data_IF_500410919552
#
_entry.id   IF_500410919552
#
_cell.length_a   1.000
_cell.length_b   1.000
_cell.length_c   1.000
_cell.angle_alpha   90.00
_cell.angle_beta   90.00
_cell.angle_gamma   90.00
#
_symmetry.space_group_name_H-M   'P 1'
#
loop_
_entity.id
_entity.type
_entity.pdbx_description
1 polymer ?
#
# COMPACT_ATOMS: atom_id res chain seq x y z
N UNK A 1 5.52 20.09 -14.30
CA UNK A 1 4.26 19.54 -15.60
C UNK A 1 4.10 18.13 -14.79
N UNK A 2 2.50 18.72 -15.15
CA UNK A 2 1.85 17.04 -14.53
C UNK A 2 1.87 15.98 -15.78
N UNK A 3 2.61 14.93 -15.14
CA UNK A 3 2.11 13.79 -16.12
C UNK A 3 1.16 12.97 -16.23
N UNK A 4 0.51 13.21 -17.72
CA UNK A 4 -0.94 12.25 -18.02
C UNK A 4 -0.76 11.18 -17.42
N UNK A 5 -2.08 10.80 -17.13
CA UNK A 5 -2.54 9.31 -16.52
C UNK A 5 -2.61 8.47 -17.99
N UNK A 6 -1.83 7.47 -17.72
CA UNK A 6 -1.15 6.47 -18.48
C UNK A 6 -2.30 5.62 -19.06
N UNK A 7 -2.50 5.26 -20.36
CA UNK A 7 -3.88 4.18 -20.91
C UNK A 7 -3.81 3.44 -19.93
N UNK A 8 -5.53 2.90 -19.37
CA UNK A 8 -5.32 1.73 -18.84
C UNK A 8 -6.35 1.63 -18.25
N UNK A 9 -7.23 0.06 -17.68
CA UNK A 9 -8.19 -0.21 -17.36
C UNK A 9 -8.71 0.32 -15.63
N UNK A 10 -9.74 0.65 -14.90
CA UNK A 10 -9.44 1.24 -13.92
C UNK A 10 -10.46 0.99 -13.95
N UNK A 11 -11.44 0.06 -12.45
CA UNK A 11 -12.21 -0.07 -12.04
C UNK A 11 -12.28 0.36 -10.37
N UNK A 12 -13.41 0.99 -10.58
CA UNK A 12 -13.64 1.70 -9.14
C UNK A 12 -14.85 1.15 -8.21
N UNK A 13 -14.65 0.97 -6.75
CA UNK A 13 -16.01 0.44 -6.16
C UNK A 13 -15.48 1.21 -4.49
N UNK A 14 -16.82 1.88 -4.56
CA UNK A 14 -17.05 2.41 -3.30
C UNK A 14 -17.20 1.43 -2.02
N UNK A 15 -16.84 1.23 -0.83
CA UNK A 15 -16.53 0.78 0.41
C UNK A 15 -16.38 1.31 1.51
N UNK A 16 -17.86 2.06 1.96
CA UNK A 16 -18.13 2.76 2.84
C UNK A 16 -17.52 4.05 3.07
N UNK A 17 -16.31 4.18 4.20
CA UNK A 17 -15.70 5.53 4.19
C UNK A 17 -14.56 5.45 3.22
N UNK A 18 -14.61 4.58 1.79
CA UNK A 18 -13.37 4.18 1.17
C UNK A 18 -13.70 3.95 -0.10
N UNK A 19 -12.36 3.80 -1.10
CA UNK A 19 -12.41 3.13 -2.18
C UNK A 19 -11.71 1.93 -2.56
N UNK A 20 -12.04 0.99 -3.38
CA UNK A 20 -10.85 -0.08 -3.64
C UNK A 20 -11.20 0.55 -5.04
N UNK A 21 -9.51 0.68 -5.87
CA UNK A 21 -9.58 0.86 -6.96
C UNK A 21 -8.60 0.20 -7.83
N UNK A 22 -8.69 -0.83 -8.83
CA UNK A 22 -7.93 -1.56 -9.42
C UNK A 22 -7.03 -1.78 -10.86
N UNK A 23 -6.22 -0.86 -10.93
CA UNK A 23 -5.48 -0.32 -12.30
C UNK A 23 -4.97 -2.06 -12.61
N UNK A 24 -4.93 -1.54 -13.98
CA UNK A 24 -4.71 -2.76 -14.98
C UNK A 24 -2.60 -2.68 -14.81
N UNK A 25 -2.46 -3.58 -15.28
CA UNK A 25 -0.90 -3.50 -15.35
C UNK A 25 -0.21 -2.53 -16.54
N UNK A 26 -1.24 -2.03 -17.00
CA UNK A 26 -0.47 -1.22 -18.51
C UNK A 26 -0.59 0.35 -17.91
N UNK A 27 -0.38 0.68 -16.21
CA UNK A 27 -0.40 1.44 -15.59
C UNK A 27 1.27 1.11 -15.22
N UNK A 28 2.16 2.10 -15.53
CA UNK A 28 3.02 1.56 -14.74
C UNK A 28 2.81 1.72 -13.09
N UNK A 29 3.43 0.73 -12.33
CA UNK A 29 3.66 0.65 -10.65
C UNK A 29 4.30 2.03 -9.73
N UNK A 30 5.37 2.54 -11.12
CA UNK A 30 5.68 3.77 -10.36
C UNK A 30 5.18 4.95 -10.60
N UNK A 31 4.55 4.82 -11.83
CA UNK A 31 3.26 6.05 -12.30
C UNK A 31 2.50 6.21 -10.86
N UNK A 32 2.11 5.01 -10.31
CA UNK A 32 1.09 4.45 -9.36
C UNK A 32 1.99 5.34 -7.98
N UNK A 33 2.51 5.02 -7.45
CA UNK A 33 3.34 5.39 -6.46
C UNK A 33 3.77 6.92 -6.46
N UNK A 34 4.25 7.15 -7.41
CA UNK A 34 5.37 8.96 -7.63
C UNK A 34 3.77 9.71 -7.92
N UNK A 35 2.96 9.41 -8.81
CA UNK A 35 2.11 10.20 -9.95
C UNK A 35 0.94 10.63 -9.27
N UNK A 36 0.57 9.10 -8.80
CA UNK A 36 -0.96 9.46 -8.29
C UNK A 36 -1.27 9.57 -7.07
N UNK A 37 -0.10 9.11 -6.34
CA UNK A 37 -0.28 9.41 -4.73
C UNK A 37 -0.08 10.86 -4.35
N UNK A 38 1.14 11.63 -5.04
CA UNK A 38 1.57 12.72 -5.52
C UNK A 38 -0.47 13.71 -5.92
N UNK A 39 -0.65 13.34 -6.98
CA UNK A 39 -1.64 13.82 -7.16
C UNK A 39 -3.11 13.60 -6.37
N UNK A 40 -3.30 12.76 -6.23
CA UNK A 40 -4.20 12.20 -4.74
C UNK A 40 -4.02 13.54 -3.35
N UNK A 41 -2.80 13.99 -2.93
CA UNK A 41 -2.72 14.60 -1.82
C UNK A 41 -3.11 16.07 -2.47
N UNK A 42 -2.72 16.43 -3.71
CA UNK A 42 -3.14 17.88 -4.37
C UNK A 42 -4.23 18.04 -4.09
N UNK A 43 -5.19 16.83 -5.03
CA UNK A 43 -6.84 16.78 -4.61
C UNK A 43 -7.15 17.23 -3.23
N UNK A 44 -6.29 16.19 -2.70
CA UNK A 44 -6.91 16.35 -0.43
C UNK A 44 -6.59 18.05 -0.33
N UNK A 45 -5.53 18.06 -0.39
CA UNK A 45 -5.35 19.56 -0.05
C UNK A 45 -6.26 20.60 -0.92
N UNK A 46 -6.09 20.27 -2.32
CA UNK A 46 -7.51 21.58 -2.77
C UNK A 46 -8.46 21.66 -1.70
N UNK A 47 -9.19 20.32 -1.82
CA UNK A 47 -10.67 20.09 -1.28
C UNK A 47 -10.34 20.25 0.45
N UNK A 48 -9.34 20.35 0.89
CA UNK A 48 -8.99 20.81 2.64
C UNK A 48 -8.85 22.37 2.29
N UNK A 49 -8.94 23.27 1.24
CA UNK A 49 -8.40 24.61 1.11
C UNK A 49 -9.72 25.69 2.10
N UNK A 50 -10.82 25.24 2.39
CA UNK A 50 -12.01 25.87 2.93
C UNK A 50 -12.97 25.37 3.82
N UNK A 51 -12.26 23.79 4.50
CA UNK A 51 -12.18 23.58 5.85
C UNK A 51 -11.54 23.76 6.97
N UNK A 52 -12.40 23.80 8.56
CA UNK A 52 -11.52 24.12 9.44
C UNK A 52 -11.14 22.59 9.85
N UNK A 53 -9.96 22.66 10.62
CA UNK A 53 -9.13 21.83 11.02
C UNK A 53 -10.15 20.28 11.66
N UNK A 54 -11.28 20.55 11.78
CA UNK A 54 -11.91 19.10 12.55
C UNK A 54 -12.58 18.53 11.23
N UNK A 55 -12.49 19.19 10.26
CA UNK A 55 -13.34 18.53 8.94
C UNK A 55 -12.40 18.69 7.60
N UNK A 56 -11.23 18.65 7.94
CA UNK A 56 -10.16 18.30 7.21
C UNK A 56 -9.81 16.69 6.68
N UNK A 57 -10.10 16.17 5.43
CA UNK A 57 -9.96 15.33 4.88
C UNK A 57 -8.94 14.53 4.75
N UNK A 58 -8.37 13.75 5.55
CA UNK A 58 -6.88 12.95 5.46
C UNK A 58 -7.30 11.18 5.35
N UNK A 59 -6.35 11.17 3.87
CA UNK A 59 -6.51 9.82 3.60
C UNK A 59 -5.52 8.91 3.73
N UNK A 60 -5.50 7.53 4.31
CA UNK A 60 -4.74 6.35 4.27
C UNK A 60 -5.11 5.46 2.93
N UNK A 61 -3.95 5.10 2.39
CA UNK A 61 -3.81 4.63 1.15
C UNK A 61 -3.11 3.05 1.16
N UNK A 62 -3.50 1.75 0.98
CA UNK A 62 -2.28 0.93 0.68
C UNK A 62 -2.55 -0.18 -0.21
N UNK A 63 -0.91 0.13 -1.10
CA UNK A 63 -1.08 -0.32 -2.38
C UNK A 63 -0.33 -1.27 -2.36
N UNK A 64 -0.96 -2.30 -3.10
CA UNK A 64 0.18 -3.85 -3.19
C UNK A 64 -0.35 -4.22 -4.66
N UNK A 65 0.84 -4.72 -5.39
CA UNK A 65 0.63 -5.83 -6.78
C UNK A 65 0.13 -6.90 -6.81
N UNK A 66 -0.55 -7.83 -7.89
CA UNK A 66 -0.40 -8.77 -8.16
C UNK A 66 -1.60 -8.97 -9.12
N UNK A 67 -1.96 -10.46 -8.81
CA UNK A 67 -3.25 -11.25 -9.79
C UNK A 67 -4.33 -10.78 -9.15
N UNK A 68 -5.80 -10.39 -9.85
CA UNK A 68 -6.69 -9.94 -9.15
C UNK A 68 -7.64 -10.79 -9.72
N UNK A 69 -8.75 -11.66 -9.49
CA UNK A 69 -9.61 -11.72 -10.24
C UNK A 69 -10.97 -10.81 -10.30
N UNK A 70 -11.43 -10.89 -11.52
CA UNK A 70 -12.06 -9.50 -12.01
C UNK A 70 -13.57 -10.57 -12.81
N UNK A 71 -15.29 -10.43 -12.52
CA UNK A 71 -16.23 -10.71 -13.14
C UNK A 71 -16.04 -9.75 -14.43
N UNK A 72 -17.22 -10.07 -15.20
CA UNK A 72 -17.54 -9.82 -16.64
C UNK A 72 -18.22 -8.02 -15.76
N UNK A 73 -18.68 -7.79 -14.75
CA UNK A 73 -19.56 -6.54 -14.51
C UNK A 73 -18.41 -5.51 -13.51
N UNK A 74 -16.99 -5.94 -13.86
CA UNK A 74 -15.75 -5.30 -13.01
C UNK A 74 -15.94 -5.37 -11.81
N UNK A 75 -16.13 -6.32 -11.09
CA UNK A 75 -16.71 -6.73 -9.79
C UNK A 75 -15.47 -7.68 -8.87
N UNK A 76 -14.05 -7.16 -8.33
CA UNK A 76 -13.47 -7.63 -8.23
C UNK A 76 -14.23 -9.30 -6.89
N UNK A 77 -13.32 -10.30 -7.36
CA UNK A 77 -14.27 -11.80 -6.91
C UNK A 77 -12.77 -12.19 -5.78
N UNK A 78 -12.06 -11.97 -5.93
CA UNK A 78 -10.48 -12.61 -5.10
C UNK A 78 -9.19 -11.84 -5.30
N UNK A 79 -8.31 -11.90 -4.73
CA UNK A 79 -6.23 -11.76 -5.48
C UNK A 79 -6.17 -10.89 -3.94
N UNK A 80 -5.20 -11.95 -3.88
CA UNK A 80 -4.20 -11.53 -2.40
C UNK A 80 -3.97 -10.28 -2.49
N UNK A 81 -3.71 -10.13 -3.50
CA UNK A 81 -3.19 -8.41 -3.61
C UNK A 81 -4.38 -6.87 -2.97
N UNK A 82 -5.39 -7.61 -3.23
CA UNK A 82 -6.69 -6.86 -2.41
C UNK A 82 -6.61 -6.74 -1.18
N UNK A 83 -6.20 -8.22 -0.80
CA UNK A 83 -6.02 -8.16 0.61
C UNK A 83 -5.16 -7.71 1.51
N UNK A 84 -3.78 -8.14 1.13
CA UNK A 84 -2.73 -7.26 1.22
C UNK A 84 -2.65 -5.81 1.33
N UNK A 85 -3.42 -5.33 0.39
CA UNK A 85 -3.49 -3.16 -0.18
C UNK A 85 -4.49 -3.09 1.31
N UNK A 86 -5.91 -3.90 1.30
CA UNK A 86 -6.28 -3.70 2.72
C UNK A 86 -5.68 -3.61 3.85
N UNK A 87 -4.78 -4.26 4.29
CA UNK A 87 -3.94 -4.87 5.33
C UNK A 87 -2.70 -4.04 5.94
N UNK A 88 -2.66 -3.55 4.01
CA UNK A 88 -1.00 -2.06 4.27
C UNK A 88 -2.28 -0.94 4.82
N UNK A 89 -3.25 -0.59 4.19
CA UNK A 89 -3.72 0.84 4.36
C UNK A 89 -4.53 0.99 5.50
N UNK A 90 -4.57 -0.49 6.57
CA UNK A 90 -5.19 -0.68 7.34
C UNK A 90 -4.50 -0.67 8.61
N UNK A 91 -3.31 -0.83 8.71
CA UNK A 91 -2.71 -1.17 9.46
C UNK A 91 -2.23 0.08 10.88
N UNK A 92 -1.51 -0.75 11.73
CA UNK A 92 -1.22 0.58 12.89
C UNK A 92 -0.60 1.61 13.13
N UNK A 93 1.04 0.97 11.87
CA UNK A 93 2.08 1.86 11.40
C UNK A 93 1.38 3.16 10.37
N UNK A 94 0.35 2.91 9.94
CA UNK A 94 -0.21 3.79 9.41
C UNK A 94 -1.10 4.82 9.98
N UNK A 95 -1.72 4.49 10.78
CA UNK A 95 -2.50 5.25 11.53
C UNK A 95 -1.38 6.08 12.68
N UNK A 96 -0.39 5.60 13.54
CA UNK A 96 0.39 6.22 13.81
C UNK A 96 1.21 7.27 13.11
N UNK A 97 1.67 7.11 12.20
CA UNK A 97 2.12 7.81 10.78
C UNK A 97 0.95 9.25 10.62
N UNK A 98 -0.61 8.91 10.48
CA UNK A 98 -1.14 10.00 10.40
C UNK A 98 -1.15 10.71 11.61
N UNK A 99 -1.07 10.28 13.13
CA UNK A 99 -1.57 11.41 13.85
C UNK A 99 -0.07 11.66 14.24
N UNK A 100 1.15 11.40 14.00
CA UNK A 100 2.36 11.79 13.95
C UNK A 100 2.75 13.11 13.26
N UNK A 101 2.15 12.87 12.02
CA UNK A 101 2.19 14.30 11.22
C UNK A 101 1.06 14.58 10.62
N UNK A 102 0.38 15.37 11.08
CA UNK A 102 -1.17 15.76 11.23
C UNK A 102 -1.28 16.70 9.75
N UNK A 103 -0.26 17.33 9.28
CA UNK A 103 -0.02 18.42 7.90
C UNK A 103 0.01 17.22 6.75
N UNK A 104 0.33 15.66 6.90
CA UNK A 104 -0.01 15.09 5.59
C UNK A 104 -1.35 14.53 5.89
N UNK A 105 -1.68 14.85 4.44
CA UNK A 105 -3.19 14.46 3.90
C UNK A 105 -3.58 13.65 3.96
N UNK A 106 -2.39 12.69 2.71
CA UNK A 106 -2.00 11.06 2.51
C UNK A 106 -1.16 10.12 3.44
N UNK A 107 -1.33 9.92 4.11
CA UNK A 107 -0.28 8.32 4.30
C UNK A 107 -0.62 7.09 3.60
N UNK A 108 0.70 6.70 2.86
CA UNK A 108 0.19 5.38 2.06
C UNK A 108 1.22 4.29 2.37
N UNK A 109 1.24 3.15 2.32
CA UNK A 109 1.63 1.98 2.68
C UNK A 109 1.71 0.88 1.71
N UNK A 110 3.01 0.91 1.08
CA UNK A 110 3.17 0.22 0.19
C UNK A 110 3.70 -1.19 0.07
N UNK A 111 3.40 -2.48 -0.44
CA UNK A 111 4.03 -3.59 -0.23
C UNK A 111 5.12 -3.58 -0.51
N UNK A 112 6.38 -4.74 -0.04
CA UNK A 112 7.56 -4.61 -0.06
C UNK A 112 8.14 -4.99 -1.50
N UNK A 113 6.84 -5.81 -2.24
CA UNK A 113 7.14 -6.08 -4.10
C UNK A 113 7.21 -4.94 -5.03
N UNK A 114 5.72 -4.14 -4.38
CA UNK A 114 5.99 -2.81 -4.91
C UNK A 114 6.99 -1.74 -4.93
N UNK A 115 7.53 -1.73 -3.69
CA UNK A 115 8.80 -0.86 -3.41
C UNK A 115 10.01 -1.22 -4.42
N UNK A 116 9.85 -2.89 -4.11
CA UNK A 116 11.59 -3.66 -4.35
C UNK A 116 11.66 -3.26 -6.57
N UNK A 117 10.14 -3.15 -6.92
CA UNK A 117 10.00 -2.70 -8.08
C UNK A 117 10.41 -1.73 -8.82
N UNK A 118 9.93 -0.85 -8.04
CA UNK A 118 9.64 0.55 -8.09
C UNK A 118 10.40 1.76 -7.49
N UNK A 119 10.46 1.64 -6.47
CA UNK A 119 11.09 2.83 -5.52
C UNK A 119 12.74 2.48 -5.37
N UNK A 120 12.97 1.24 -5.25
CA UNK A 120 14.69 0.81 -5.07
C UNK A 120 15.42 1.01 -6.32
N UNK A 121 14.80 0.98 -7.57
CA UNK A 121 15.31 1.52 -8.87
C UNK A 121 14.89 3.18 -9.32
N UNK A 122 14.77 3.97 -8.31
CA UNK A 122 14.28 5.35 -8.77
C UNK A 122 13.65 5.70 -9.54
N UNK A 123 12.40 5.27 -10.17
CA UNK A 123 11.73 4.87 -11.25
C UNK A 123 10.78 6.79 -11.42
N UNK A 124 10.35 6.91 -11.78
CA UNK A 124 9.71 8.30 -11.74
C UNK A 124 10.26 9.58 -10.70
N UNK A 125 12.30 9.45 -10.33
CA UNK A 125 12.09 10.23 -9.48
C UNK A 125 11.71 9.62 -7.94
N UNK A 126 11.07 9.18 -7.81
CA UNK A 126 11.53 7.85 -6.44
C UNK A 126 12.82 8.18 -5.87
N UNK A 127 12.82 8.36 -3.99
CA UNK A 127 13.27 8.85 -3.29
C UNK A 127 13.42 7.51 -2.14
N UNK A 128 14.31 6.57 -2.52
CA UNK A 128 14.30 5.60 -1.27
C UNK A 128 13.59 6.37 0.15
N UNK A 129 14.74 7.11 0.38
CA UNK A 129 14.96 8.44 1.49
C UNK A 129 13.75 8.45 1.75
N UNK A 130 12.20 8.72 1.40
CA UNK A 130 11.46 9.30 1.47
C UNK A 130 10.06 7.97 2.06
N UNK A 131 10.39 6.76 1.79
CA UNK A 131 10.14 6.16 2.02
C UNK A 131 10.94 4.75 3.81
N UNK A 132 9.80 4.35 4.60
CA UNK A 132 10.60 3.98 5.59
C UNK A 132 9.72 2.26 5.68
N UNK A 133 10.52 1.51 5.88
CA UNK A 133 10.10 0.11 6.33
C UNK A 133 8.97 -0.06 7.57
N UNK A 134 8.50 -0.81 7.09
CA UNK A 134 7.31 -0.78 8.50
C UNK A 134 6.95 -2.42 8.77
N UNK A 135 7.02 -3.15 10.19
CA UNK A 135 6.20 -4.38 9.80
C UNK A 135 4.56 -4.43 9.69
N UNK A 136 3.99 -5.08 9.01
CA UNK A 136 2.51 -5.04 8.97
C UNK A 136 2.07 -6.08 9.48
N UNK A 137 1.88 -6.36 10.77
CA UNK A 137 1.33 -7.73 11.50
C UNK A 137 -0.13 -7.30 12.19
N UNK A 138 -1.25 -8.24 11.55
CA UNK A 138 -2.84 -8.09 11.62
C UNK A 138 -2.68 -9.62 12.06
N UNK A 139 -2.52 -10.12 13.98
CA UNK A 139 -2.76 -10.96 14.13
C UNK A 139 -4.17 -11.93 14.03
N UNK A 140 -5.43 -11.44 14.10
CA UNK A 140 -6.50 -11.85 14.09
C UNK A 140 -7.03 -12.52 12.58
N UNK A 141 -5.79 -12.13 11.49
CA UNK A 141 -5.74 -12.26 10.24
C UNK A 141 -5.28 -13.43 9.92
N UNK A 142 -4.11 -13.51 10.59
CA UNK A 142 -2.53 -14.43 10.73
C UNK A 142 -1.86 -13.90 9.26
N UNK A 143 -1.86 -12.00 9.28
CA UNK A 143 -1.22 -12.15 8.25
C UNK A 143 0.05 -11.24 9.05
N UNK A 144 1.14 -11.04 8.51
CA UNK A 144 2.13 -10.46 8.47
C UNK A 144 3.18 -10.47 7.14
N UNK A 145 3.58 -8.88 6.69
CA UNK A 145 4.11 -8.23 5.94
C UNK A 145 5.12 -6.98 6.18
N UNK A 146 6.38 -7.18 5.51
CA UNK A 146 6.90 -5.95 5.33
C UNK A 146 5.82 -4.64 4.33
N UNK A 147 5.87 -3.55 4.89
CA UNK A 147 5.43 -2.46 4.44
C UNK A 147 6.37 -1.29 4.21
N UNK A 148 6.32 -0.33 3.20
CA UNK A 148 7.04 0.35 3.13
C UNK A 148 6.16 1.56 3.15
N UNK A 149 5.88 2.78 4.39
CA UNK A 149 5.08 4.12 4.55
C UNK A 149 6.06 4.89 3.83
N UNK A 150 4.62 5.98 3.15
CA UNK A 150 5.25 7.29 2.46
C UNK A 150 4.42 7.87 3.08
N UNK A 151 5.05 9.25 2.88
CA UNK A 151 3.90 10.46 2.97
C UNK A 151 4.12 11.64 1.88
N UNK A 152 3.49 11.53 0.78
CA UNK A 152 3.49 12.45 -0.32
C UNK A 152 4.00 13.64 0.55
N UNK A 153 5.07 14.63 -0.20
CA UNK A 153 5.49 15.85 0.28
C UNK A 153 6.11 16.33 1.72
N UNK A 154 6.30 15.19 2.39
CA UNK A 154 6.42 14.67 3.84
C UNK A 154 8.03 13.88 4.11
N UNK A 155 8.95 13.95 4.95
CA UNK A 155 9.24 12.65 5.30
C UNK A 155 8.56 11.77 6.39
N UNK A 156 8.81 10.69 6.31
CA UNK A 156 7.74 9.12 7.11
C UNK A 156 8.50 9.48 8.67
N UNK A 157 7.78 9.64 9.55
CA UNK A 157 8.05 9.11 10.99
C UNK A 157 8.68 8.21 11.28
N UNK A 158 9.88 8.06 12.25
CA UNK A 158 9.34 6.87 13.23
C UNK A 158 8.09 6.10 13.49
N UNK A 159 7.67 4.83 13.56
CA UNK A 159 6.72 4.17 13.89
C UNK A 159 7.12 3.34 14.65
N UNK A 160 6.34 2.82 15.77
CA UNK A 160 6.48 1.38 16.81
C UNK A 160 5.52 0.32 16.68
N UNK A 161 4.85 0.68 15.63
CA UNK A 161 3.83 -0.17 15.60
C UNK A 161 4.31 -1.44 14.55
N UNK A 162 3.73 -2.67 15.05
CA UNK A 162 4.30 -3.82 14.17
C UNK A 162 5.74 -4.47 14.84
N UNK A 163 6.40 -3.92 15.66
CA UNK A 163 7.94 -4.72 16.17
C UNK A 163 6.97 -5.36 17.53
N UNK A 164 7.44 -6.59 17.58
CA UNK A 164 7.65 -7.06 19.29
C UNK A 164 8.48 -6.03 19.66
N UNK A 165 8.09 -5.32 21.36
CA UNK A 165 8.53 -4.53 22.36
C UNK A 165 10.34 -4.16 22.16
N UNK A 166 10.76 -5.95 21.97
CA UNK A 166 12.18 -6.28 22.10
C UNK A 166 12.76 -5.62 20.99
N UNK A 167 12.35 -5.36 19.84
CA UNK A 167 12.69 -4.76 18.77
C UNK A 167 12.84 -3.65 17.95
N UNK A 168 12.05 -2.97 18.86
CA UNK A 168 11.84 -1.08 18.53
C UNK A 168 13.36 -0.65 18.07
N UNK A 169 13.67 0.05 17.23
CA UNK A 169 14.93 0.58 16.68
C UNK A 169 15.21 1.58 17.92
N UNK A 170 15.85 1.35 19.02
CA UNK A 170 16.75 1.96 19.66
C UNK A 170 17.66 2.79 18.95
N UNK A 171 18.07 4.15 20.09
CA UNK A 171 19.06 4.91 19.32
C UNK A 171 20.31 4.49 18.87
N UNK A 172 20.73 4.61 17.86
CA UNK A 172 22.01 4.29 17.03
C UNK A 172 23.01 4.29 18.08
N UNK A 173 23.79 2.93 18.52
CA UNK A 173 25.25 2.62 18.79
C UNK A 173 26.07 3.21 18.53
N UNK A 174 26.72 3.78 19.09
CA UNK A 174 28.23 4.41 18.02
C UNK A 174 28.75 3.35 18.33
N UNK A 175 29.35 2.52 16.65
CA UNK A 175 30.17 1.59 16.49
C UNK A 175 31.26 1.91 16.97
N UNK A 176 31.81 0.82 17.75
CA UNK A 176 33.10 0.07 17.62
C UNK A 176 33.40 -0.93 17.06
N UNK A 177 35.26 -1.25 16.57
CA UNK A 177 35.38 -2.16 15.73
C UNK A 177 36.04 -3.79 16.27
N UNK A 178 34.88 -4.55 15.84
CA UNK A 178 35.78 -5.85 15.56
C UNK A 178 36.21 -6.53 17.56
N UNK A 179 37.05 -7.99 17.22
CA UNK A 179 37.53 -9.04 16.24
C UNK A 179 36.76 -10.26 15.94
N UNK A 180 36.71 -11.10 15.16
CA UNK A 180 36.45 -12.49 14.80
C UNK A 180 36.67 -13.69 15.32
N UNK A 181 36.01 -14.61 15.06
CA UNK A 181 35.76 -16.17 14.90
C UNK A 181 34.23 -16.48 15.72
N UNK A 182 34.00 -18.01 15.87
CA UNK A 182 34.22 -18.90 15.14
C UNK A 182 33.28 -19.66 14.47
N UNK A 183 33.00 -20.66 13.55
CA UNK A 183 32.33 -22.09 13.23
C UNK A 183 31.30 -22.31 14.45
N UNK A 184 30.00 -22.85 13.81
CA UNK A 184 29.36 -24.45 14.06
C UNK A 184 28.09 -24.34 12.65
N UNK A 185 28.94 -25.89 12.15
CA UNK A 185 27.57 -26.44 11.34
C UNK A 185 25.94 -26.63 12.11
N UNK A 186 25.26 -26.75 11.75
CA UNK A 186 24.43 -28.18 11.55
C UNK A 186 23.01 -28.04 10.80
N UNK A 187 23.19 -29.37 9.85
CA UNK A 187 22.31 -29.68 9.60
C UNK A 187 20.89 -29.11 8.83
N UNK A 188 20.90 -29.32 7.38
CA UNK A 188 19.55 -29.52 6.21
C UNK A 188 18.86 -31.14 6.84
N UNK A 189 17.40 -30.56 7.05
CA UNK A 189 16.98 -31.81 7.18
C UNK A 189 15.56 -31.22 6.42
N UNK A 190 15.76 -32.06 4.89
CA UNK A 190 15.00 -32.31 3.87
C UNK A 190 13.19 -32.83 5.07
N UNK A 191 11.97 -31.78 4.51
CA UNK A 191 10.89 -32.28 4.53
C UNK A 191 9.82 -31.73 3.25
N UNK A 192 9.66 -32.65 2.70
CA UNK A 192 9.34 -32.04 1.77
C UNK A 192 7.84 -32.49 2.59
N UNK A 193 6.77 -31.81 1.77
CA UNK A 193 5.48 -31.49 2.69
C UNK A 193 4.58 -31.25 0.97
N UNK A 194 3.55 -32.16 0.81
CA UNK A 194 2.93 -32.76 -0.38
C UNK A 194 2.09 -31.47 -0.12
N UNK A 195 2.09 -31.05 -1.35
CA UNK A 195 1.09 -29.86 -2.08
C UNK A 195 0.06 -30.43 -2.73
N UNK A 196 -0.98 -31.11 -1.61
CA UNK A 196 -2.36 -31.36 -2.28
C UNK A 196 -3.45 -29.76 -3.43
N UNK A 197 -3.10 -30.78 -4.54
CA UNK A 197 -3.89 -30.16 -5.40
C UNK A 197 -5.14 -29.86 -5.48
N UNK A 198 -5.23 -28.37 -4.92
CA UNK A 198 -6.88 -28.17 -4.74
C UNK A 198 -7.53 -27.57 -6.33
N UNK A 199 -8.06 -28.59 -7.11
CA UNK A 199 -8.68 -28.63 -8.13
C UNK A 199 -10.00 -27.74 -8.00
N UNK A 200 -10.03 -26.76 -8.62
CA UNK A 200 -11.39 -25.59 -8.33
C UNK A 200 -12.46 -26.79 -9.35
N UNK A 201 -13.80 -26.58 -8.65
CA UNK A 201 -14.94 -27.23 -9.40
C UNK A 201 -15.60 -26.49 -10.35
N UNK A 202 -15.54 -27.45 -11.80
CA UNK A 202 -16.04 -27.71 -12.50
C UNK A 202 -17.70 -26.91 -13.30
N UNK A 203 -17.45 -25.82 -13.56
CA UNK A 203 -19.05 -24.81 -13.70
C UNK A 203 -18.90 -23.74 -13.36
N UNK A 204 -19.10 -23.03 -14.36
CA UNK A 204 -19.09 -21.46 -14.28
C UNK A 204 -18.32 -20.35 -15.19
N UNK A 205 -19.17 -19.61 -16.31
CA UNK A 205 -17.98 -19.06 -17.19
C UNK A 205 -17.67 -17.43 -16.46
N UNK A 206 -15.73 -17.98 -16.35
CA UNK A 206 -15.40 -16.99 -15.27
C UNK A 206 -14.09 -16.85 -16.16
N UNK A 207 -13.73 -15.57 -17.07
CA UNK A 207 -11.91 -15.34 -17.50
C UNK A 207 -12.15 -13.96 -17.27
N UNK A 208 -11.54 -13.15 -16.33
CA UNK A 208 -10.21 -12.57 -16.96
C UNK A 208 -9.53 -12.57 -15.39
N UNK A 209 -8.85 -12.81 -16.13
CA UNK A 209 -7.16 -13.10 -14.75
C UNK A 209 -6.83 -11.21 -15.29
N UNK A 210 -6.99 -10.58 -14.55
CA UNK A 210 -5.93 -9.12 -14.51
C UNK A 210 -4.54 -9.64 -13.71
N UNK A 211 -3.47 -10.12 -14.55
CA UNK A 211 -2.00 -10.25 -14.28
C UNK A 211 -1.43 -8.95 -13.79
N UNK A 212 -0.78 -8.70 -13.09
CA UNK A 212 -0.10 -7.84 -12.30
C UNK A 212 -0.80 -6.43 -12.46
N UNK A 213 -2.01 -6.58 -11.89
CA UNK A 213 -2.81 -5.32 -11.57
C UNK A 213 -2.20 -4.64 -10.29
N UNK A 214 -2.46 -3.37 -10.12
CA UNK A 214 -1.68 -2.59 -9.13
C UNK A 214 -3.00 -2.37 -8.21
N UNK A 215 -3.66 -3.02 -6.88
CA UNK A 215 -4.92 -2.62 -6.19
C UNK A 215 -4.15 -1.24 -4.97
N UNK A 216 -5.21 -0.33 -5.03
CA UNK A 216 -5.02 0.95 -4.38
C UNK A 216 -6.54 0.66 -3.71
N UNK A 217 -6.06 1.02 -2.17
CA UNK A 217 -7.00 1.10 -1.32
C UNK A 217 -6.97 2.13 -1.13
N UNK A 218 -8.39 3.41 -0.88
CA UNK A 218 -7.86 4.37 0.31
C UNK A 218 -9.20 4.37 1.18
N UNK A 219 -8.52 4.69 2.19
CA UNK A 219 -10.36 5.30 3.13
C UNK A 219 -9.90 7.13 3.61
N UNK A 220 -11.34 7.43 3.86
CA UNK A 220 -11.14 8.53 4.06
C UNK A 220 -12.12 8.57 4.64
N UNK A 221 -12.72 9.06 5.99
CA UNK A 221 -14.29 9.44 6.43
C UNK A 221 -15.13 10.35 5.49
N UNK A 222 -16.07 9.15 5.31
CA UNK A 222 -17.40 9.36 4.24
C UNK A 222 -17.05 10.56 3.06
N UNK A 223 -15.95 10.39 2.35
CA UNK A 223 -15.67 10.97 0.73
C UNK A 223 -15.31 9.95 -0.51
N UNK A 224 -15.80 10.90 -1.54
CA UNK A 224 -15.74 10.46 -2.70
C UNK A 224 -14.36 10.53 -3.98
N UNK A 225 -13.66 9.70 -3.80
CA UNK A 225 -12.42 9.99 -4.74
C UNK A 225 -12.30 9.55 -6.12
N UNK A 226 -12.48 10.66 -6.91
CA UNK A 226 -12.90 10.64 -8.19
C UNK A 226 -10.87 10.41 -9.20
N UNK A 227 -10.85 9.02 -9.00
CA UNK A 227 -9.66 8.81 -9.85
C UNK A 227 -9.00 9.10 -10.85
N UNK A 228 -9.95 9.02 -12.15
CA UNK A 228 -9.88 10.11 -13.23
C UNK A 228 -9.95 10.87 -13.57
N UNK A 229 -10.13 11.79 -13.27
CA UNK A 229 -10.56 13.44 -12.67
C UNK A 229 -9.73 14.29 -11.66
N UNK A 230 -8.70 13.03 -10.86
CA UNK A 230 -8.22 13.90 -9.66
C UNK A 230 -9.14 14.41 -8.52
N UNK A 231 -10.27 14.35 -8.45
CA UNK A 231 -11.47 15.22 -8.11
C UNK A 231 -11.57 14.39 -6.50
N UNK A 232 -11.29 15.25 -5.70
CA UNK A 232 -12.01 14.93 -4.43
C UNK A 232 -13.44 15.36 -3.92
N UNK A 233 -14.70 14.56 -4.16
CA UNK A 233 -16.12 15.15 -4.43
C UNK A 233 -16.47 14.81 -2.32
N UNK A 234 -16.70 15.78 -1.87
CA UNK A 234 -17.63 15.47 -0.37
C UNK A 234 -18.91 14.69 -0.90
N UNK A 235 -19.43 13.34 -0.12
CA UNK A 235 -20.59 12.78 -0.35
C UNK A 235 -21.18 13.86 0.38
N UNK A 236 -22.29 14.38 -0.21
CA UNK A 236 -23.65 15.51 0.40
C UNK A 236 -24.27 14.30 1.17
N UNK A 237 -23.71 14.56 3.17
CA UNK A 237 -24.91 13.92 3.91
C UNK A 237 -26.68 15.03 3.60
#
# INVERSE_FOLDING_TARGET
MHRACPPGRWIRRERGDGELILISAEVPCAWVVAEFLRLLRNGVLAYNRNKNQESQLRLRAGIDRGDVLVDDADIPRGGDAIVSAVRLQGCEAANEAAVAVPAAPVVAVISDEVYRATVRFRELGLEPELFRDVRVAVPQKDFVATGWLHLPGHVPPIVTAGYPEDDLPGPEPTRAKGPAGTTSSARVSDRASDHEEHRPPSGGKYQYNQHGSTGVITQGDGTHIDARGMNVYGGSA
#
